data_IF_680631576695
#
_entry.id   IF_680631576695
#
_cell.length_a   1.000
_cell.length_b   1.000
_cell.length_c   1.000
_cell.angle_alpha   90.00
_cell.angle_beta   90.00
_cell.angle_gamma   90.00
#
_symmetry.space_group_name_H-M   'P 1'
#
loop_
_entity.id
_entity.type
_entity.pdbx_description
1 polymer ?
#
# COMPACT_ATOMS: atom_id res chain seq x y z
N UNK A 1 44.72 45.76 35.86
CA UNK A 1 43.47 45.06 35.89
C UNK A 1 42.36 44.74 35.15
N UNK A 2 41.44 45.51 34.26
CA UNK A 2 40.42 45.79 33.29
C UNK A 2 40.93 44.80 32.25
N UNK A 3 41.50 44.58 31.76
CA UNK A 3 41.61 44.10 30.31
C UNK A 3 41.69 42.69 30.47
N UNK A 4 41.85 42.23 31.67
CA UNK A 4 41.76 41.06 32.25
C UNK A 4 40.22 40.60 32.33
N UNK A 5 39.64 41.73 32.81
CA UNK A 5 38.22 41.38 32.95
C UNK A 5 37.04 41.53 31.74
N UNK A 6 37.57 41.86 30.80
CA UNK A 6 36.87 42.58 29.52
C UNK A 6 37.48 40.87 29.04
N UNK A 7 38.67 40.64 29.04
CA UNK A 7 39.09 39.22 28.45
C UNK A 7 37.81 38.38 29.02
N UNK A 8 37.56 38.56 30.01
CA UNK A 8 36.81 36.86 31.07
C UNK A 8 35.34 36.98 30.34
N UNK A 9 35.13 38.18 30.12
CA UNK A 9 33.72 38.65 30.20
C UNK A 9 33.68 38.22 28.28
N UNK A 10 33.88 38.28 27.18
CA UNK A 10 34.43 37.84 26.17
C UNK A 10 33.80 36.34 25.99
N UNK A 11 35.24 35.65 27.05
CA UNK A 11 34.66 33.90 27.26
C UNK A 11 33.85 34.02 27.49
N UNK A 12 32.96 34.32 28.35
CA UNK A 12 31.67 33.58 29.40
C UNK A 12 30.74 34.16 28.17
N UNK A 13 30.88 35.21 27.54
CA UNK A 13 29.76 35.14 26.08
C UNK A 13 30.38 33.93 25.06
N UNK A 14 31.62 33.66 24.70
CA UNK A 14 31.70 32.61 23.47
C UNK A 14 31.01 31.25 24.38
N UNK A 15 30.84 31.25 25.92
CA UNK A 15 30.86 29.82 26.22
C UNK A 15 29.41 29.95 26.27
N UNK A 16 28.37 31.25 26.33
CA UNK A 16 27.36 31.05 26.51
C UNK A 16 26.32 30.77 25.19
N UNK A 17 27.19 31.35 24.56
CA UNK A 17 26.47 30.80 22.78
C UNK A 17 26.81 29.31 22.52
N UNK A 18 27.72 29.05 22.57
CA UNK A 18 28.22 27.68 22.57
C UNK A 18 26.69 26.74 23.43
N UNK A 19 26.62 27.35 24.72
CA UNK A 19 25.31 26.07 25.75
C UNK A 19 24.70 26.35 25.23
N UNK A 20 24.21 27.32 24.21
CA UNK A 20 22.83 28.19 24.03
C UNK A 20 22.54 26.86 22.53
N UNK A 21 23.84 26.70 21.47
CA UNK A 21 23.81 25.96 20.41
C UNK A 21 23.37 24.69 20.77
N UNK A 22 24.23 24.45 21.96
CA UNK A 22 24.35 22.88 22.59
C UNK A 22 22.80 22.70 22.89
N UNK A 23 21.86 23.66 23.38
CA UNK A 23 20.39 23.26 23.98
C UNK A 23 19.33 23.35 22.73
N UNK A 24 19.78 24.15 21.85
CA UNK A 24 18.97 24.03 20.51
C UNK A 24 18.84 22.39 20.03
N UNK A 25 20.38 22.03 19.86
CA UNK A 25 20.14 20.75 19.35
C UNK A 25 20.01 19.70 20.17
N UNK A 26 19.74 19.76 21.37
CA UNK A 26 19.27 18.89 22.19
C UNK A 26 17.54 18.82 21.72
N UNK A 27 16.84 20.32 21.78
CA UNK A 27 15.42 20.39 21.71
C UNK A 27 15.05 19.71 20.50
N UNK A 28 15.63 20.20 19.46
CA UNK A 28 15.70 19.08 17.92
C UNK A 28 15.87 17.80 17.81
N UNK A 29 17.04 17.63 18.79
CA UNK A 29 17.12 16.06 18.70
C UNK A 29 15.59 15.10 19.50
N UNK A 30 15.10 15.58 20.36
CA UNK A 30 13.94 15.37 21.12
C UNK A 30 12.63 15.63 20.35
N UNK A 31 12.81 16.94 19.55
CA UNK A 31 11.33 16.57 18.60
C UNK A 31 11.74 15.87 17.65
N UNK A 32 12.64 15.64 16.65
CA UNK A 32 13.20 14.61 15.98
C UNK A 32 12.66 13.57 16.27
N UNK A 33 13.26 13.16 17.50
CA UNK A 33 12.37 11.31 18.36
C UNK A 33 11.03 11.36 18.91
N UNK A 34 10.39 11.94 19.13
CA UNK A 34 8.93 11.92 19.08
C UNK A 34 8.58 12.33 18.03
N UNK A 35 9.03 12.81 17.08
CA UNK A 35 8.38 12.54 15.45
C UNK A 35 8.69 11.34 14.93
N UNK A 36 9.62 10.84 14.87
CA UNK A 36 9.85 9.55 14.04
C UNK A 36 8.94 8.72 15.02
N UNK A 37 8.72 8.62 16.40
CA UNK A 37 8.19 7.87 17.02
C UNK A 37 6.62 7.61 16.69
N UNK A 38 6.14 9.48 16.25
CA UNK A 38 4.83 9.53 16.04
C UNK A 38 4.25 8.73 14.49
N UNK A 39 5.61 9.11 13.86
CA UNK A 39 5.59 8.70 12.11
C UNK A 39 5.74 6.91 12.26
N UNK A 40 6.40 6.72 12.93
CA UNK A 40 6.75 4.67 12.83
C UNK A 40 4.98 4.39 13.87
N UNK A 41 4.73 4.82 14.66
CA UNK A 41 3.35 4.45 14.75
C UNK A 41 1.91 4.51 13.58
N UNK A 42 2.13 5.90 12.87
CA UNK A 42 0.99 5.96 12.19
C UNK A 42 1.72 4.72 10.68
N UNK A 43 2.86 4.62 10.54
CA UNK A 43 3.64 3.54 9.28
C UNK A 43 2.97 2.43 9.48
N UNK A 44 3.56 1.53 10.71
CA UNK A 44 3.25 0.37 11.56
C UNK A 44 1.41 0.07 11.70
N UNK A 45 0.54 1.12 11.68
CA UNK A 45 -0.86 1.32 11.82
C UNK A 45 -1.38 1.14 10.11
N UNK A 46 -0.63 1.62 9.44
CA UNK A 46 -1.57 1.98 7.84
C UNK A 46 -0.97 0.60 7.54
N UNK A 47 0.41 -0.27 7.97
CA UNK A 47 0.26 -1.78 7.35
C UNK A 47 -0.36 -2.92 7.74
N UNK A 48 -0.38 -2.93 9.08
CA UNK A 48 -0.96 -3.35 9.68
C UNK A 48 -3.14 -3.64 8.93
N UNK A 49 -3.66 -2.29 8.95
CA UNK A 49 -4.46 -2.17 8.41
C UNK A 49 -4.93 -2.47 7.12
N UNK A 50 -3.70 -2.11 6.04
CA UNK A 50 -3.37 -3.23 4.87
C UNK A 50 -3.40 -4.83 5.00
N UNK A 51 -2.85 -5.60 5.43
CA UNK A 51 -2.37 -6.32 5.86
C UNK A 51 -4.02 -7.40 6.50
N UNK A 52 -4.89 -6.74 7.26
CA UNK A 52 -5.68 -7.13 7.42
C UNK A 52 -7.01 -6.44 6.28
N UNK A 53 -6.85 -5.59 5.57
CA UNK A 53 -7.67 -5.51 4.44
C UNK A 53 -7.97 -6.86 3.52
N UNK A 54 -6.27 -6.77 3.35
CA UNK A 54 -5.80 -8.42 1.62
C UNK A 54 -6.09 -9.25 2.47
N UNK A 55 -6.29 -9.98 3.75
CA UNK A 55 -7.02 -11.05 4.61
C UNK A 55 -8.20 -11.20 4.64
N UNK A 56 -9.04 -9.98 4.76
CA UNK A 56 -10.30 -9.91 4.51
C UNK A 56 -10.73 -10.26 2.90
N UNK A 57 -10.14 -9.66 2.15
CA UNK A 57 -10.07 -10.02 0.49
C UNK A 57 -10.07 -11.05 0.52
N UNK A 58 -9.13 -12.01 0.39
CA UNK A 58 -8.76 -12.89 0.33
C UNK A 58 -9.48 -14.39 0.92
N UNK A 59 -9.68 -14.05 2.02
CA UNK A 59 -10.73 -14.97 2.84
C UNK A 59 -12.20 -14.93 2.41
N UNK A 60 -12.65 -13.82 2.05
CA UNK A 60 -14.07 -13.41 1.61
C UNK A 60 -14.35 -14.17 -0.02
N UNK A 61 -12.93 -14.54 -0.77
CA UNK A 61 -12.72 -15.21 -2.18
C UNK A 61 -13.11 -16.52 -1.87
N UNK A 62 -12.27 -17.21 -0.77
CA UNK A 62 -12.46 -18.26 -0.87
C UNK A 62 -13.37 -19.07 0.27
N UNK A 63 -14.12 -18.18 1.07
CA UNK A 63 -15.26 -18.56 1.78
C UNK A 63 -17.21 -18.58 0.77
N UNK A 64 -17.66 -19.68 0.86
CA UNK A 64 -18.88 -19.72 0.67
C UNK A 64 -19.69 -18.36 0.53
N UNK A 65 -20.76 -17.79 -0.26
CA UNK A 65 -21.49 -16.78 -0.30
C UNK A 65 -22.14 -16.85 1.63
N UNK A 66 -23.26 -17.65 2.14
CA UNK A 66 -23.78 -18.27 3.31
C UNK A 66 -22.87 -17.77 4.29
N UNK A 67 -21.26 -18.27 4.10
CA UNK A 67 -19.75 -18.48 5.49
C UNK A 67 -19.47 -16.89 5.68
N UNK A 68 -20.05 -16.03 4.82
CA UNK A 68 -19.52 -14.41 4.63
C UNK A 68 -19.80 -13.90 6.03
N UNK A 69 -21.16 -14.31 6.88
CA UNK A 69 -21.77 -13.50 8.01
C UNK A 69 -20.40 -14.22 9.19
N UNK A 70 -20.02 -15.23 8.90
CA UNK A 70 -19.78 -15.78 9.99
C UNK A 70 -18.20 -15.16 10.30
N UNK A 71 -17.23 -15.36 8.72
CA UNK A 71 -16.45 -14.39 9.11
C UNK A 71 -16.22 -12.75 9.69
N UNK A 72 -16.89 -12.23 9.44
CA UNK A 72 -17.67 -11.00 9.27
C UNK A 72 -17.78 -10.90 10.73
N UNK A 73 -18.09 -11.80 11.70
CA UNK A 73 -18.17 -11.76 13.08
C UNK A 73 -17.18 -11.47 13.72
N UNK A 74 -16.28 -12.66 13.11
CA UNK A 74 -14.74 -12.54 14.00
C UNK A 74 -14.13 -11.93 13.54
N UNK A 75 -14.12 -11.12 12.62
CA UNK A 75 -13.47 -9.93 11.89
C UNK A 75 -13.98 -8.65 13.09
N UNK A 76 -15.23 -8.43 13.66
CA UNK A 76 -16.38 -7.41 13.99
C UNK A 76 -15.27 -7.40 15.61
N UNK A 77 -15.32 -8.75 16.18
CA UNK A 77 -14.74 -9.24 17.76
C UNK A 77 -13.63 -8.85 18.08
N UNK A 78 -12.70 -8.42 16.72
CA UNK A 78 -11.42 -8.37 17.21
C UNK A 78 -11.50 -6.75 16.77
N UNK A 79 -11.95 -5.98 16.11
CA UNK A 79 -12.05 -4.66 15.89
C UNK A 79 -11.11 -3.59 17.19
N UNK A 80 -11.62 -3.86 18.32
CA UNK A 80 -11.31 -2.78 19.47
C UNK A 80 -10.23 -3.21 20.43
N UNK A 81 -9.13 -4.16 19.66
CA UNK A 81 -8.18 -4.36 19.96
C UNK A 81 -6.94 -2.97 19.54
N UNK A 82 -6.53 -2.60 20.41
CA UNK A 82 -5.67 -0.92 20.12
C UNK A 82 -4.37 -1.24 20.28
N UNK A 83 -3.42 -2.39 20.85
CA UNK A 83 -2.68 -3.09 21.51
C UNK A 83 -1.75 -3.36 19.88
N UNK A 84 -0.13 -2.76 19.77
CA UNK A 84 0.44 -3.10 18.11
C UNK A 84 0.56 -4.88 18.37
N UNK A 85 1.55 -4.78 19.31
CA UNK A 85 2.33 -6.47 19.34
C UNK A 85 0.88 -7.22 19.34
N UNK A 86 -0.31 -7.20 19.65
CA UNK A 86 -1.39 -8.07 19.89
C UNK A 86 -1.96 -8.17 18.69
N UNK A 87 -2.19 -6.98 17.77
CA UNK A 87 -2.16 -7.10 16.22
C UNK A 87 -1.95 -7.26 15.57
N UNK A 88 -0.62 -7.39 15.67
CA UNK A 88 0.32 -8.35 14.65
C UNK A 88 0.31 -9.97 14.75
N UNK A 89 0.29 -10.34 15.92
CA UNK A 89 0.48 -11.61 16.09
C UNK A 89 -1.27 -12.34 15.96
N UNK A 90 -2.28 -11.57 15.87
CA UNK A 90 -3.40 -11.79 16.02
C UNK A 90 -3.51 -11.75 14.09
N UNK A 91 -2.84 -11.06 13.36
CA UNK A 91 -2.68 -11.13 11.87
C UNK A 91 -2.05 -12.46 11.46
N UNK A 92 -0.77 -12.82 12.35
CA UNK A 92 -0.23 -14.23 11.83
C UNK A 92 -1.06 -15.42 12.44
N UNK A 93 -1.44 -15.48 13.50
CA UNK A 93 -2.76 -16.56 13.27
C UNK A 93 -3.94 -16.71 12.94
N UNK A 94 -4.47 -15.16 12.43
CA UNK A 94 -5.41 -15.36 11.34
C UNK A 94 -4.78 -15.93 9.78
N UNK A 95 -3.72 -15.44 9.44
CA UNK A 95 -3.29 -15.94 8.33
C UNK A 95 -2.79 -17.89 8.38
N UNK A 96 -1.94 -18.10 9.67
CA UNK A 96 -2.07 -19.48 9.56
C UNK A 96 -2.95 -20.30 9.53
N UNK A 97 -4.28 -19.98 10.32
CA UNK A 97 -5.40 -20.53 9.94
C UNK A 97 -6.44 -20.55 8.08
N UNK A 98 -5.79 -19.32 8.29
CA UNK A 98 -6.35 -19.10 6.73
C UNK A 98 -5.78 -20.13 5.85
N UNK A 99 -4.08 -20.31 6.06
CA UNK A 99 -3.43 -20.96 5.00
C UNK A 99 -3.67 -22.80 5.06
N UNK A 100 -4.36 -23.04 6.08
CA UNK A 100 -5.14 -24.14 6.77
C UNK A 100 -6.09 -24.92 5.74
N UNK A 101 -6.78 -23.63 5.21
CA UNK A 101 -8.23 -23.94 4.66
C UNK A 101 -7.80 -23.06 2.97
N UNK A 102 -6.79 -23.15 2.72
CA UNK A 102 -6.29 -22.63 1.33
C UNK A 102 -6.97 -23.52 -0.03
N UNK A 103 -7.50 -23.44 -0.70
CA UNK A 103 -8.08 -24.37 -1.68
C UNK A 103 -6.38 -24.27 -2.53
N UNK A 104 -6.51 -26.23 -3.11
CA UNK A 104 -5.53 -25.96 -3.55
C UNK A 104 -5.16 -25.77 -4.90
N UNK A 105 -6.06 -25.35 -5.73
CA UNK A 105 -6.39 -24.53 -6.66
C UNK A 105 -7.35 -22.89 -6.96
N UNK A 106 -6.90 -21.95 -6.35
CA UNK A 106 -7.29 -20.66 -6.64
C UNK A 106 -7.92 -20.31 -7.57
N UNK A 107 -9.21 -19.87 -7.88
CA UNK A 107 -10.18 -19.22 -9.06
C UNK A 107 -9.00 -17.77 -9.10
N UNK A 108 -8.52 -18.16 -10.33
CA UNK A 108 -8.24 -16.70 -10.99
C UNK A 108 -9.00 -16.23 -11.84
N UNK A 109 -10.06 -14.95 -11.54
CA UNK A 109 -11.22 -14.44 -12.39
C UNK A 109 -10.53 -12.87 -11.83
N UNK A 110 -10.07 -12.14 -13.14
CA UNK A 110 -9.36 -11.33 -13.15
C UNK A 110 -10.30 -9.91 -13.05
N UNK A 111 -10.11 -9.34 -12.12
CA UNK A 111 -11.23 -7.91 -11.75
C UNK A 111 -10.05 -7.06 -12.28
N UNK A 112 -10.55 -6.11 -13.72
CA UNK A 112 -9.82 -5.14 -13.93
C UNK A 112 -10.35 -3.66 -13.08
N UNK A 113 -9.40 -3.36 -12.06
CA UNK A 113 -9.81 -2.29 -11.43
C UNK A 113 -8.86 -0.49 -11.87
N UNK A 114 -8.11 -0.99 -13.20
CA UNK A 114 -7.09 0.00 -13.54
C UNK A 114 -7.89 0.90 -14.75
N UNK A 115 -9.22 0.81 -15.40
CA UNK A 115 -9.62 1.35 -16.37
C UNK A 115 -10.50 2.48 -15.90
N UNK A 116 -10.84 2.52 -14.49
CA UNK A 116 -11.45 3.37 -14.06
C UNK A 116 -11.08 4.48 -14.10
N UNK A 117 -10.02 4.99 -13.33
CA UNK A 117 -9.12 5.76 -13.19
C UNK A 117 -8.87 7.02 -14.15
N UNK A 118 -8.81 6.09 -15.46
CA UNK A 118 -9.07 7.07 -16.84
C UNK A 118 -10.42 8.27 -17.00
N UNK A 119 -11.17 7.76 -16.38
CA UNK A 119 -12.52 7.97 -16.82
C UNK A 119 -13.61 9.20 -16.10
N UNK A 120 -12.62 9.65 -14.78
CA UNK A 120 -12.80 11.00 -14.06
C UNK A 120 -12.29 12.20 -14.74
N UNK A 121 -11.46 12.36 -15.82
CA UNK A 121 -10.94 13.54 -16.22
C UNK A 121 -11.68 13.84 -17.52
N UNK A 122 -12.35 14.57 -17.39
CA UNK A 122 -13.70 14.83 -18.20
C UNK A 122 -13.05 15.89 -19.34
N UNK A 123 -12.69 14.99 -20.16
CA UNK A 123 -11.92 15.53 -21.34
C UNK A 123 -12.50 14.52 -22.57
N UNK A 124 -13.84 14.11 -22.97
CA UNK A 124 -13.97 13.72 -23.96
C UNK A 124 -15.79 13.52 -24.53
N UNK A 125 -15.44 15.24 -25.00
CA UNK A 125 -16.83 15.36 -25.78
C UNK A 125 -16.57 15.41 -27.42
N UNK A 126 -15.23 15.19 -27.58
CA UNK A 126 -14.95 15.18 -29.20
C UNK A 126 -13.76 14.52 -30.22
N UNK A 127 -14.12 13.05 -29.24
CA UNK A 127 -13.42 12.25 -29.33
C UNK A 127 -14.48 10.97 -30.37
N UNK A 128 -15.55 11.41 -30.35
CA UNK A 128 -16.52 9.98 -30.98
C UNK A 128 -16.94 10.24 -32.62
N UNK A 129 -16.40 10.51 -33.03
CA UNK A 129 -16.05 10.64 -34.93
C UNK A 129 -15.00 10.07 -35.79
N UNK A 130 -14.02 9.21 -34.68
CA UNK A 130 -12.92 8.44 -35.48
C UNK A 130 -13.01 6.82 -35.54
N UNK A 131 -13.55 6.47 -36.69
CA UNK A 131 -13.66 4.87 -36.92
C UNK A 131 -13.14 3.99 -36.48
N UNK A 132 -11.44 4.24 -36.37
CA UNK A 132 -10.54 3.42 -36.22
C UNK A 132 -10.40 3.41 -34.80
N UNK A 133 -10.89 4.40 -33.21
CA UNK A 133 -10.94 4.27 -31.93
C UNK A 133 -12.22 2.64 -31.74
N UNK A 134 -13.03 3.07 -32.48
CA UNK A 134 -14.11 1.81 -32.39
C UNK A 134 -13.93 0.71 -32.83
N UNK A 135 -13.30 0.67 -33.35
CA UNK A 135 -13.00 -0.50 -34.17
C UNK A 135 -11.60 -1.44 -33.12
N UNK A 136 -10.55 -0.61 -32.34
CA UNK A 136 -9.90 -0.94 -31.36
C UNK A 136 -10.55 -1.23 -30.19
N UNK A 137 -11.19 -0.74 -29.88
CA UNK A 137 -12.06 -0.78 -28.33
C UNK A 137 -13.04 -2.54 -28.91
N UNK A 138 -14.02 -2.49 -29.63
CA UNK A 138 -14.68 -3.99 -29.83
C UNK A 138 -13.69 -4.92 -29.95
N UNK A 139 -12.20 -5.22 -30.01
CA UNK A 139 -11.31 -6.19 -30.42
C UNK A 139 -10.77 -6.30 -28.55
N UNK A 140 -10.75 -5.43 -28.04
CA UNK A 140 -10.25 -5.03 -26.59
C UNK A 140 -11.58 -5.94 -25.31
N UNK A 141 -13.08 -6.03 -26.34
CA UNK A 141 -14.11 -6.28 -25.46
C UNK A 141 -14.13 -7.95 -25.76
N UNK A 142 -13.06 -8.73 -26.35
CA UNK A 142 -13.35 -10.17 -26.24
C UNK A 142 -12.40 -10.97 -25.55
N UNK A 143 -13.09 -10.67 -24.66
CA UNK A 143 -12.30 -12.02 -23.39
C UNK A 143 -11.45 -13.16 -23.82
N UNK A 144 -10.43 -12.72 -23.65
CA UNK A 144 -9.09 -13.82 -23.54
C UNK A 144 -8.42 -13.84 -22.20
N UNK A 145 -8.49 -15.21 -21.95
CA UNK A 145 -8.02 -15.60 -20.43
C UNK A 145 -6.59 -15.46 -19.97
N UNK A 146 -5.83 -14.42 -20.45
CA UNK A 146 -4.37 -14.03 -20.55
C UNK A 146 -3.85 -13.66 -19.31
N UNK A 147 -4.39 -14.24 -18.00
CA UNK A 147 -3.86 -14.11 -16.96
C UNK A 147 -2.32 -14.83 -17.36
N UNK A 148 -1.30 -14.93 -16.39
CA UNK A 148 -0.63 -15.86 -15.95
C UNK A 148 -1.00 -17.12 -15.31
N UNK A 149 -0.71 -18.61 -15.81
CA UNK A 149 -1.21 -19.39 -14.94
C UNK A 149 -2.59 -19.60 -15.31
N UNK A 150 -3.48 -18.84 -15.88
CA UNK A 150 -4.64 -19.02 -16.98
C UNK A 150 -4.14 -20.63 -17.87
N UNK A 151 -5.42 -20.92 -18.27
CA UNK A 151 -5.23 -22.43 -19.59
C UNK A 151 -5.33 -21.29 -20.78
N UNK A 152 -5.60 -20.52 -21.10
CA UNK A 152 -5.42 -19.87 -22.48
C UNK A 152 -4.41 -18.69 -22.66
N UNK A 153 -3.08 -18.46 -21.95
CA UNK A 153 -2.36 -17.24 -21.58
C UNK A 153 -1.20 -17.95 -22.42
N UNK A 154 -0.95 -19.23 -23.03
CA UNK A 154 0.09 -19.81 -23.94
C UNK A 154 -0.79 -19.98 -25.14
N UNK A 155 -2.30 -19.85 -25.81
CA UNK A 155 -2.68 -20.52 -26.60
C UNK A 155 -2.59 -19.59 -28.16
N UNK A 156 -2.09 -18.70 -27.97
CA UNK A 156 -2.05 -17.63 -29.34
C UNK A 156 -0.94 -16.97 -29.35
N UNK A 157 0.47 -17.18 -29.23
CA UNK A 157 1.70 -16.04 -29.17
C UNK A 157 1.55 -14.64 -30.11
N UNK A 158 1.87 -13.11 -30.25
CA UNK A 158 1.52 -12.94 -30.73
C UNK A 158 2.95 -13.00 -31.91
N UNK A 159 2.91 -13.10 -32.90
CA UNK A 159 3.91 -13.46 -34.61
C UNK A 159 4.54 -13.03 -34.21
N UNK A 160 6.00 -12.88 -33.82
CA UNK A 160 7.41 -12.61 -33.86
C UNK A 160 7.48 -11.78 -35.41
N UNK A 161 7.97 -10.38 -35.12
CA UNK A 161 7.67 -8.98 -35.91
C UNK A 161 8.97 -9.12 -37.23
N UNK A 162 8.39 -10.12 -38.30
CA UNK A 162 9.47 -10.13 -39.52
C UNK A 162 8.92 -10.90 -39.99
N UNK A 163 7.88 -12.41 -40.06
CA UNK A 163 7.60 -12.98 -41.05
C UNK A 163 6.35 -12.16 -42.47
N UNK A 164 7.03 -12.23 -43.21
CA UNK A 164 6.56 -11.51 -44.46
C UNK A 164 6.01 -12.66 -44.80
N UNK A 165 4.55 -13.41 -44.88
CA UNK A 165 3.80 -14.45 -45.34
C UNK A 165 4.17 -14.49 -47.30
N UNK A 166 4.81 -15.10 -48.24
CA UNK A 166 4.58 -15.33 -49.14
C UNK A 166 3.23 -15.91 -50.02
#
# INVERSE_FOLDING_TARGET
MEKKEEAKRCELGREIEKQKRRLIEREREREMSSAVSTTAYLARRAAQKERVRILYRRALKDTLNWAADDLREKFEANKHVSDLDTIDRLIDNAEATYNNFRHPDPYIVFVIVEICSIFSSGAFASFWHNSAVLKAYTIFLSAVPWAPGGSKFCRNPTPPAGVIFY
#
